data_IF_318794483099
#
_entry.id   IF_318794483099
#
_cell.length_a   1.000
_cell.length_b   1.000
_cell.length_c   1.000
_cell.angle_alpha   90.00
_cell.angle_beta   90.00
_cell.angle_gamma   90.00
#
_symmetry.space_group_name_H-M   'P 1'
#
loop_
_entity.id
_entity.type
_entity.pdbx_description
1 polymer ?
#
# COMPACT_ATOMS: atom_id res chain seq x y z
N UNK A 1 -2.32 18.69 10.30
CA UNK A 1 -3.05 17.76 9.11
C UNK A 1 -2.10 17.49 7.94
N UNK A 2 -1.43 18.89 7.20
CA UNK A 2 -1.15 18.36 5.84
C UNK A 2 0.52 18.11 5.72
N UNK A 3 1.21 17.86 6.91
CA UNK A 3 2.49 17.27 6.99
C UNK A 3 2.54 15.96 7.32
N UNK A 4 1.47 15.26 8.04
CA UNK A 4 1.50 13.98 8.02
C UNK A 4 1.17 13.25 6.85
N UNK A 5 0.00 14.16 5.72
CA UNK A 5 -0.58 13.90 4.91
C UNK A 5 0.64 13.41 3.96
N UNK A 6 1.06 14.89 3.98
CA UNK A 6 2.67 15.10 2.74
C UNK A 6 3.64 13.52 2.90
N UNK A 7 3.65 13.54 4.63
CA UNK A 7 4.81 12.24 4.74
C UNK A 7 4.17 11.05 4.31
N UNK A 8 2.73 10.99 4.27
CA UNK A 8 2.46 9.76 3.60
C UNK A 8 2.40 9.37 2.39
N UNK A 9 1.71 10.76 1.29
CA UNK A 9 2.42 11.03 0.24
C UNK A 9 3.40 10.71 -0.61
N UNK A 10 4.69 11.12 0.32
CA UNK A 10 6.04 11.20 0.28
C UNK A 10 6.47 9.84 -0.01
N UNK A 11 6.03 9.38 0.92
CA UNK A 11 6.21 7.83 1.06
C UNK A 11 5.48 6.66 0.20
N UNK A 12 4.36 6.71 -0.11
CA UNK A 12 3.64 6.29 -1.12
C UNK A 12 4.03 6.75 -2.67
N UNK A 13 4.99 7.82 -2.42
CA UNK A 13 5.65 7.87 -3.74
C UNK A 13 7.01 7.05 -4.27
N UNK A 14 7.67 7.23 -2.69
CA UNK A 14 9.33 7.36 -2.95
C UNK A 14 9.84 5.60 -2.87
N UNK A 15 8.78 5.67 -2.23
CA UNK A 15 8.67 3.43 -2.50
C UNK A 15 8.47 2.82 -3.55
N UNK A 16 7.74 3.22 -4.44
CA UNK A 16 7.28 2.49 -6.01
C UNK A 16 8.35 3.38 -6.66
N UNK A 17 9.07 4.83 -6.62
CA UNK A 17 9.98 5.02 -7.56
C UNK A 17 10.86 4.25 -7.60
N UNK A 18 11.58 4.19 -6.47
CA UNK A 18 13.08 3.57 -6.25
C UNK A 18 12.64 1.89 -6.70
N UNK A 19 11.27 0.96 -6.32
CA UNK A 19 11.38 -0.37 -6.85
C UNK A 19 11.45 -0.39 -8.37
N UNK A 20 10.87 0.89 -9.33
CA UNK A 20 11.09 0.90 -10.49
C UNK A 20 12.03 1.14 -11.09
N UNK A 21 12.98 1.61 -10.20
CA UNK A 21 14.25 2.12 -10.72
C UNK A 21 15.24 0.38 -10.33
N UNK A 22 14.77 -0.31 -9.58
CA UNK A 22 15.87 -1.40 -9.39
C UNK A 22 15.32 -2.67 -10.47
N UNK A 23 14.12 -2.64 -10.56
CA UNK A 23 14.03 -3.35 -11.78
C UNK A 23 14.24 -2.81 -13.70
N UNK A 24 14.58 -1.79 -13.63
CA UNK A 24 15.25 -1.35 -14.80
C UNK A 24 16.79 -1.85 -14.86
N UNK A 25 17.60 -1.70 -13.79
CA UNK A 25 18.54 -2.26 -13.40
C UNK A 25 18.63 -3.79 -13.55
N UNK A 26 17.81 -4.68 -12.84
CA UNK A 26 18.00 -5.81 -12.75
C UNK A 26 17.09 -7.18 -13.87
N UNK A 27 16.33 -6.37 -14.77
CA UNK A 27 16.10 -7.09 -15.93
C UNK A 27 14.40 -8.13 -15.57
N UNK A 28 13.91 -7.74 -13.74
CA UNK A 28 13.40 -8.31 -13.07
C UNK A 28 11.66 -8.69 -14.11
N UNK A 29 11.28 -9.50 -13.99
CA UNK A 29 10.09 -9.68 -14.19
C UNK A 29 8.59 -8.62 -14.09
N UNK A 30 8.30 -7.81 -14.78
CA UNK A 30 7.69 -6.65 -14.43
C UNK A 30 6.36 -7.29 -13.61
N UNK A 31 5.92 -8.76 -13.79
CA UNK A 31 4.62 -8.84 -13.01
C UNK A 31 5.47 -9.35 -11.29
N UNK A 32 6.33 -9.54 -10.89
CA UNK A 32 7.27 -9.59 -9.75
C UNK A 32 7.03 -8.11 -9.08
N UNK A 33 7.59 -7.58 -9.64
CA UNK A 33 7.57 -5.90 -9.34
C UNK A 33 6.13 -5.12 -9.22
N UNK A 34 5.49 -5.46 -9.74
CA UNK A 34 4.03 -5.08 -9.95
C UNK A 34 3.36 -5.65 -8.30
N UNK A 35 3.43 -7.09 -8.33
CA UNK A 35 3.58 -7.72 -7.25
C UNK A 35 4.26 -7.38 -5.58
N UNK A 36 5.50 -6.71 -5.62
CA UNK A 36 6.30 -6.15 -4.63
C UNK A 36 5.65 -5.14 -4.29
N UNK A 37 5.53 -4.28 -5.39
CA UNK A 37 4.99 -2.80 -5.04
C UNK A 37 3.60 -2.45 -4.15
N UNK A 38 2.42 -3.26 -5.02
CA UNK A 38 1.34 -3.67 -4.33
C UNK A 38 1.29 -4.45 -3.01
N UNK A 39 2.13 -5.17 -2.76
CA UNK A 39 2.75 -5.67 -1.50
C UNK A 39 2.84 -4.77 -0.43
N UNK A 40 3.82 -3.55 -0.25
CA UNK A 40 4.33 -2.80 0.34
C UNK A 40 3.21 -1.75 0.52
N UNK A 41 2.45 -1.29 -0.58
CA UNK A 41 1.70 -0.02 -0.35
C UNK A 41 0.57 -0.77 0.43
N UNK A 42 0.02 -2.03 0.78
CA UNK A 42 -1.06 -3.14 0.94
C UNK A 42 -0.85 -2.69 2.68
N UNK A 43 0.21 -3.50 2.78
CA UNK A 43 0.99 -3.20 3.83
C UNK A 43 1.04 -2.00 4.94
N UNK A 44 1.13 -1.24 4.32
CA UNK A 44 1.10 0.32 5.18
C UNK A 44 -0.16 0.71 5.19
N UNK A 45 -1.19 0.93 3.98
CA UNK A 45 -2.79 0.95 3.93
C UNK A 45 -3.39 0.10 5.05
N UNK A 46 -2.92 -1.14 5.00
CA UNK A 46 -3.44 -1.66 6.28
C UNK A 46 -3.06 -1.74 7.78
N UNK A 47 -1.85 -1.32 8.07
CA UNK A 47 -1.47 -0.65 9.84
C UNK A 47 -2.06 0.70 9.72
N UNK A 48 -2.36 1.47 8.42
CA UNK A 48 -3.16 2.61 8.58
C UNK A 48 -4.58 2.63 8.74
N UNK A 49 -5.14 1.65 8.40
CA UNK A 49 -6.56 1.27 8.25
C UNK A 49 -7.29 0.96 10.10
N UNK A 50 -6.04 0.37 10.72
CA UNK A 50 -6.48 -0.55 11.90
C UNK A 50 -6.17 0.82 12.77
N UNK A 51 -5.14 2.02 12.38
CA UNK A 51 -4.59 2.37 13.37
C UNK A 51 -6.18 3.63 13.31
N UNK A 52 -7.01 4.18 12.21
CA UNK A 52 -7.60 4.63 12.23
C UNK A 52 -9.19 4.62 12.95
N UNK A 53 -9.01 3.27 13.83
CA UNK A 53 -10.39 2.32 14.22
C UNK A 53 -9.95 2.61 15.40
N UNK A 54 -8.74 2.61 16.13
CA UNK A 54 -8.58 2.44 17.88
C UNK A 54 -8.90 3.63 18.31
N UNK A 55 -10.37 3.46 19.07
CA UNK A 55 -11.51 4.56 19.26
C UNK A 55 -10.43 5.41 20.73
N UNK A 56 -9.85 4.44 21.42
CA UNK A 56 -8.60 4.78 22.84
C UNK A 56 -7.42 5.89 22.00
N UNK A 57 -7.01 5.55 21.09
CA UNK A 57 -5.55 6.03 20.11
C UNK A 57 -6.28 7.33 19.91
N UNK A 58 -7.51 7.39 19.03
CA UNK A 58 -8.28 8.68 18.60
C UNK A 58 -8.49 9.69 19.97
N UNK A 59 -9.35 9.34 20.91
CA UNK A 59 -9.61 10.12 22.12
C UNK A 59 -8.55 10.58 23.02
N UNK A 60 -7.04 9.72 22.76
CA UNK A 60 -6.06 10.38 22.98
C UNK A 60 -5.61 11.57 22.58
N UNK A 61 -5.24 11.41 21.09
CA UNK A 61 -5.40 12.26 19.69
C UNK A 61 -5.80 13.38 20.23
N UNK A 62 -7.28 12.88 20.10
CA UNK A 62 -8.22 14.57 20.49
C UNK A 62 -7.77 15.02 21.64
N UNK A 63 -7.40 15.19 22.54
CA UNK A 63 -7.09 15.42 24.13
C UNK A 63 -5.58 16.02 23.88
N UNK A 64 -4.80 15.92 23.45
CA UNK A 64 -3.36 16.21 22.79
C UNK A 64 -3.55 17.19 21.63
N UNK A 65 -2.11 17.42 21.36
CA UNK A 65 -2.26 18.42 20.37
C UNK A 65 -2.34 17.82 18.80
N UNK A 66 -2.45 17.02 18.37
CA UNK A 66 -2.41 16.27 17.79
C UNK A 66 -3.99 16.48 16.95
N UNK A 67 -5.16 16.84 17.44
CA UNK A 67 -6.30 16.82 16.88
C UNK A 67 -6.02 18.26 16.02
N UNK A 68 -5.36 18.85 15.53
CA UNK A 68 -4.95 19.88 14.71
C UNK A 68 -4.34 18.59 13.30
N UNK A 69 -3.73 17.55 13.88
CA UNK A 69 -3.00 16.83 12.93
C UNK A 69 -3.71 15.32 11.80
N UNK A 70 -4.85 14.98 13.07
CA UNK A 70 -5.48 13.95 12.63
C UNK A 70 -6.90 14.69 12.04
N UNK A 71 -7.44 13.90 11.22
CA UNK A 71 -9.03 14.44 11.22
C UNK A 71 -10.22 13.90 11.77
N UNK A 72 -10.29 13.90 13.06
CA UNK A 72 -11.20 13.03 14.14
C UNK A 72 -12.54 13.18 13.62
N UNK A 73 -12.44 14.23 12.86
CA UNK A 73 -14.29 14.12 12.85
C UNK A 73 -14.89 13.54 11.38
N UNK A 74 -13.94 13.03 10.41
CA UNK A 74 -14.25 12.20 9.52
C UNK A 74 -13.24 11.00 9.32
N UNK A 75 -12.86 10.11 10.58
CA UNK A 75 -11.86 9.34 10.50
C UNK A 75 -12.67 7.99 9.89
N UNK A 76 -14.16 8.03 9.85
CA UNK A 76 -14.81 6.33 9.48
C UNK A 76 -15.02 6.75 7.86
N UNK A 77 -15.02 7.86 7.26
CA UNK A 77 -15.10 8.35 5.96
C UNK A 77 -13.98 7.66 5.12
N UNK A 78 -12.87 8.56 6.03
CA UNK A 78 -11.51 8.26 5.55
C UNK A 78 -11.10 6.41 5.75
N UNK A 79 -11.62 6.06 6.27
CA UNK A 79 -11.19 4.33 6.77
C UNK A 79 -11.85 3.63 5.60
N UNK A 80 -13.33 4.57 4.91
CA UNK A 80 -13.81 3.71 3.56
C UNK A 80 -13.39 3.89 2.80
N UNK A 81 -12.68 5.03 2.46
CA UNK A 81 -11.52 5.45 1.42
C UNK A 81 -10.24 4.73 1.25
N UNK A 82 -9.54 4.40 2.50
CA UNK A 82 -8.59 3.91 2.58
C UNK A 82 -8.85 2.13 2.37
N UNK A 83 -10.27 1.77 3.00
CA UNK A 83 -10.63 0.37 2.50
C UNK A 83 -10.92 0.28 1.48
N UNK A 84 -11.29 0.52 0.51
CA UNK A 84 -11.60 0.61 -1.15
C UNK A 84 -10.15 0.18 -2.00
N UNK A 85 -9.30 1.83 -1.61
CA UNK A 85 -8.06 1.33 -2.02
C UNK A 85 -7.33 -0.18 -1.40
N UNK A 86 -7.22 -0.56 -0.07
CA UNK A 86 -6.36 -1.72 -0.27
C UNK A 86 -7.84 -2.77 -0.97
N UNK A 87 -8.51 -2.89 -0.99
CA UNK A 87 -9.30 -3.92 -2.03
C UNK A 87 -8.90 -3.97 -3.63
N UNK A 88 -8.26 -2.72 -3.99
CA UNK A 88 -7.71 -2.58 -5.16
C UNK A 88 -6.35 -3.14 -5.68
N UNK A 89 -5.80 -2.46 -4.34
CA UNK A 89 -4.51 -3.03 -4.07
C UNK A 89 -4.14 -4.75 -4.04
N UNK A 90 -5.17 -5.12 -3.14
CA UNK A 90 -5.21 -6.94 -2.89
C UNK A 90 -5.71 -7.56 -4.02
N UNK A 91 -6.50 -7.02 -5.21
CA UNK A 91 -6.89 -7.98 -6.29
C UNK A 91 -5.62 -6.93 -7.40
N UNK A 92 -4.64 -6.16 -7.12
CA UNK A 92 -3.80 -6.30 -8.27
C UNK A 92 -2.68 -7.64 -7.80
N UNK A 93 -2.71 -7.11 -6.41
CA UNK A 93 -1.21 -7.94 -5.68
C UNK A 93 -1.68 -9.16 -6.25
N UNK A 94 -3.03 -10.05 -5.69
CA UNK A 94 -3.36 -11.39 -6.61
C UNK A 94 -3.05 -11.55 -7.66
N UNK A 95 -3.44 -10.56 -8.83
CA UNK A 95 -3.45 -10.88 -10.54
C UNK A 95 -1.87 -10.91 -10.31
N UNK A 96 -1.27 -10.11 -10.37
CA UNK A 96 0.36 -9.81 -10.37
C UNK A 96 0.92 -11.77 -9.82
N UNK A 97 0.61 -12.19 -8.67
CA UNK A 97 1.00 -13.82 -8.70
C UNK A 97 0.45 -14.18 -9.02
N UNK A 98 -0.77 -14.53 -10.10
CA UNK A 98 -1.42 -15.50 -10.84
C UNK A 98 -0.60 -15.13 -12.32
N UNK A 99 -0.27 -13.91 -12.97
CA UNK A 99 0.59 -14.03 -13.94
C UNK A 99 2.02 -14.55 -13.75
N UNK A 100 2.73 -13.82 -12.77
CA UNK A 100 3.92 -14.25 -12.51
C UNK A 100 3.77 -16.33 -12.50
N UNK A 101 2.90 -16.84 -11.65
CA UNK A 101 3.04 -18.45 -11.56
C UNK A 101 2.77 -19.24 -13.13
N UNK A 102 1.73 -17.61 -13.79
CA UNK A 102 1.16 -18.37 -15.67
C UNK A 102 2.76 -18.91 -16.35
N UNK A 103 3.53 -17.71 -16.27
CA UNK A 103 4.71 -16.96 -16.64
C UNK A 103 6.24 -18.71 -16.17
N UNK A 104 5.78 -18.68 -15.02
CA UNK A 104 6.76 -19.57 -14.40
C UNK A 104 6.44 -21.05 -15.00
N UNK A 105 5.03 -21.26 -15.11
CA UNK A 105 4.60 -22.26 -15.60
C UNK A 105 5.23 -22.66 -16.76
N UNK A 106 4.78 -21.59 -17.90
CA UNK A 106 5.25 -21.89 -19.62
C UNK A 106 6.44 -21.79 -19.87
N UNK A 107 7.61 -21.27 -19.09
CA UNK A 107 8.44 -21.40 -18.77
C UNK A 107 9.12 -23.06 -18.83
N UNK A 108 8.54 -23.19 -17.97
CA UNK A 108 8.74 -24.96 -17.18
C UNK A 108 8.20 -25.69 -18.59
N UNK A 109 7.23 -25.41 -19.11
CA UNK A 109 7.00 -26.65 -20.16
C UNK A 109 7.42 -26.75 -20.95
N UNK A 110 8.14 -25.34 -21.35
CA UNK A 110 9.28 -25.05 -22.88
C UNK A 110 10.78 -25.63 -22.66
N UNK A 111 10.84 -26.22 -21.22
CA UNK A 111 12.78 -26.45 -21.16
C UNK A 111 12.86 -28.00 -20.25
N UNK A 112 11.33 -29.21 -21.18
CA UNK A 112 11.47 -30.14 -21.21
C UNK A 112 10.80 -30.58 -22.71
#
# INVERSE_FOLDING_TARGET
YVLIQIGILIWIIVRPYTMIYVVHQQNMNPSIVTAKISAILLSFNAILMIILMLKRTITLVRSSYLRYVLPVGYHIDFHRWIGRYILVLAFIHALSHMIDFAIIKTRMCFLF
#
